data_IF_927241987379
#
_entry.id   IF_927241987379
#
_cell.length_a   1.000
_cell.length_b   1.000
_cell.length_c   1.000
_cell.angle_alpha   90.00
_cell.angle_beta   90.00
_cell.angle_gamma   90.00
#
_symmetry.space_group_name_H-M   'P 1'
#
loop_
_entity.id
_entity.type
_entity.pdbx_description
1 polymer ?
#
# COMPACT_ATOMS: atom_id res chain seq x y z
N UNK A 1 -10.05 19.71 -9.79
CA UNK A 1 -9.42 19.74 -10.55
C UNK A 1 -8.44 19.10 -10.51
N UNK A 2 -7.64 18.73 -11.31
CA UNK A 2 -6.32 18.51 -11.65
C UNK A 2 -5.35 19.60 -12.60
N UNK A 3 -4.81 20.44 -12.28
CA UNK A 3 -4.47 21.72 -12.92
C UNK A 3 -2.70 20.74 -13.13
N UNK A 4 -2.04 20.86 -14.21
CA UNK A 4 -0.52 21.05 -14.80
C UNK A 4 -0.33 22.36 -15.33
N UNK A 5 0.93 22.61 -15.21
CA UNK A 5 1.81 23.98 -15.44
C UNK A 5 2.88 23.12 -15.78
N UNK A 6 2.80 23.54 -17.28
CA UNK A 6 3.83 23.84 -18.42
C UNK A 6 5.08 25.24 -18.34
N UNK A 7 6.21 25.29 -17.06
CA UNK A 7 6.77 26.31 -16.82
C UNK A 7 7.69 26.88 -18.36
N UNK A 8 7.79 26.06 -19.67
CA UNK A 8 8.25 26.85 -20.61
C UNK A 8 6.87 27.64 -21.37
N UNK A 9 5.81 27.05 -21.19
CA UNK A 9 4.90 27.74 -22.31
C UNK A 9 3.62 28.62 -21.44
N UNK A 10 3.97 28.38 -19.99
CA UNK A 10 3.02 29.04 -19.34
C UNK A 10 1.18 28.93 -19.91
N UNK A 11 1.20 27.52 -20.40
CA UNK A 11 -0.01 27.02 -20.33
C UNK A 11 -0.67 26.73 -19.12
N UNK A 12 -2.08 26.77 -18.47
CA UNK A 12 -2.74 26.21 -17.81
C UNK A 12 -4.00 25.57 -18.14
N UNK A 13 -4.03 24.18 -17.68
CA UNK A 13 -4.62 22.89 -17.93
C UNK A 13 -5.74 23.12 -16.64
N UNK A 14 -6.73 23.18 -16.72
CA UNK A 14 -7.51 22.86 -15.36
C UNK A 14 -8.47 21.48 -16.25
N UNK A 15 -8.58 20.23 -15.52
CA UNK A 15 -9.11 19.64 -15.93
C UNK A 15 -10.55 19.14 -14.63
N UNK A 16 -11.93 19.65 -14.84
CA UNK A 16 -12.51 19.29 -14.04
C UNK A 16 -13.25 18.04 -13.59
N UNK A 17 -12.96 17.29 -14.23
CA UNK A 17 -13.38 15.80 -13.73
C UNK A 17 -12.20 14.88 -14.29
N UNK A 18 -11.19 14.45 -13.57
CA UNK A 18 -9.93 13.58 -14.02
C UNK A 18 -10.34 12.41 -13.55
N UNK A 19 -10.50 11.96 -15.12
CA UNK A 19 -10.94 10.27 -14.79
C UNK A 19 -8.82 9.63 -15.30
N UNK A 20 -8.51 9.07 -13.77
CA UNK A 20 -6.81 8.60 -14.60
C UNK A 20 -7.29 6.95 -13.98
N UNK A 21 -6.68 6.23 -15.00
CA UNK A 21 -6.04 4.77 -14.27
C UNK A 21 -4.86 4.25 -14.40
N UNK A 22 -4.43 3.88 -13.28
CA UNK A 22 -3.00 3.63 -13.41
C UNK A 22 -2.26 2.31 -13.23
N UNK A 23 -1.34 1.39 -14.23
CA UNK A 23 -1.08 0.22 -14.13
C UNK A 23 0.23 0.44 -13.74
N UNK A 24 0.80 -0.26 -12.71
CA UNK A 24 2.42 -0.69 -12.04
C UNK A 24 2.69 -1.35 -12.34
N UNK A 25 4.02 -2.39 -12.34
CA UNK A 25 4.70 -2.82 -12.65
C UNK A 25 6.01 -2.93 -11.25
N UNK A 26 6.56 -3.79 -10.48
CA UNK A 26 7.88 -3.55 -10.01
C UNK A 26 8.09 -5.10 -8.78
N UNK A 27 9.10 -4.31 -8.56
CA UNK A 27 9.26 -5.51 -7.21
C UNK A 27 8.68 -5.24 -5.90
N UNK A 28 8.09 -5.87 -5.11
CA UNK A 28 7.40 -5.53 -3.56
C UNK A 28 8.51 -4.70 -2.97
N UNK A 29 9.52 -4.36 -2.77
CA UNK A 29 10.15 -3.35 -2.29
C UNK A 29 10.00 -1.92 -2.80
N UNK A 30 10.01 -1.73 -4.32
CA UNK A 30 9.46 -0.76 -5.15
C UNK A 30 8.13 -0.32 -5.02
N UNK A 31 7.53 -1.28 -4.90
CA UNK A 31 6.05 -0.93 -4.13
C UNK A 31 6.63 -0.30 -2.39
N UNK A 32 6.85 -0.83 -1.85
CA UNK A 32 6.81 -0.19 -0.43
C UNK A 32 7.58 1.19 -0.71
N UNK A 33 8.38 1.57 -1.54
CA UNK A 33 9.01 2.96 -1.47
C UNK A 33 8.50 3.87 -1.89
N UNK A 34 7.06 3.49 -3.28
CA UNK A 34 5.84 4.28 -3.39
C UNK A 34 5.16 4.51 -3.22
N UNK A 35 4.70 3.67 -2.20
CA UNK A 35 3.80 4.16 -0.91
C UNK A 35 4.49 3.65 0.51
N UNK A 36 4.98 4.74 1.01
CA UNK A 36 5.52 4.68 2.08
C UNK A 36 5.11 4.45 3.44
N UNK A 37 3.57 4.79 3.42
CA UNK A 37 2.78 4.54 4.23
C UNK A 37 1.63 3.60 3.93
N UNK A 38 1.00 3.14 5.12
CA UNK A 38 -0.70 2.44 4.83
C UNK A 38 -1.65 4.04 5.15
N UNK A 39 -1.55 5.02 5.78
CA UNK A 39 -2.40 5.62 6.32
C UNK A 39 -2.53 6.81 5.18
N UNK A 40 -1.68 7.52 4.40
CA UNK A 40 -1.59 8.43 3.73
C UNK A 40 -2.66 7.92 2.41
N UNK A 41 -4.12 6.73 2.64
CA UNK A 41 -4.77 6.52 1.91
C UNK A 41 -4.36 6.27 0.55
N UNK A 42 -2.86 6.34 -0.03
CA UNK A 42 -2.19 5.62 -1.63
C UNK A 42 -2.60 4.63 -1.87
N UNK A 43 -2.34 3.62 -0.72
CA UNK A 43 -1.72 2.24 -0.37
C UNK A 43 -3.25 2.16 -0.57
N UNK A 44 -4.30 1.96 0.21
CA UNK A 44 -5.51 1.54 0.00
C UNK A 44 -6.46 1.57 -1.15
N UNK A 45 -5.70 2.92 -2.33
CA UNK A 45 -6.45 2.85 -3.41
C UNK A 45 -5.47 1.98 -4.62
N UNK A 46 -4.99 1.28 -4.80
CA UNK A 46 -4.26 0.07 -5.00
C UNK A 46 -4.98 -1.34 -5.18
N UNK A 47 -4.99 -1.82 -6.22
CA UNK A 47 -5.17 -3.14 -6.19
C UNK A 47 -4.27 -4.36 -6.27
N UNK A 48 -3.46 -4.49 -5.34
CA UNK A 48 -2.22 -5.42 -5.67
C UNK A 48 -2.73 -6.82 -6.25
N UNK A 49 -1.14 -7.44 -6.94
CA UNK A 49 -1.39 -8.55 -7.96
C UNK A 49 0.13 -8.85 -7.67
N UNK A 50 0.45 -9.67 -6.67
CA UNK A 50 1.49 -10.68 -6.28
C UNK A 50 1.84 -12.09 -7.39
N UNK A 51 2.63 -11.75 -8.09
CA UNK A 51 3.57 -12.65 -9.17
C UNK A 51 4.22 -13.31 -8.55
N UNK A 52 4.31 -14.66 -7.67
CA UNK A 52 5.28 -15.50 -6.92
C UNK A 52 6.42 -15.22 -8.07
N UNK A 53 7.64 -15.07 -7.90
CA UNK A 53 8.91 -15.67 -9.07
C UNK A 53 8.75 -17.80 -9.38
N UNK A 54 8.67 -17.97 -10.28
CA UNK A 54 8.52 -19.21 -10.41
C UNK A 54 10.36 -20.00 -10.65
N UNK A 55 10.73 -20.80 -9.49
CA UNK A 55 12.01 -21.42 -9.94
C UNK A 55 12.31 -22.38 -11.07
N UNK A 56 13.46 -21.89 -11.89
CA UNK A 56 13.53 -22.56 -12.76
C UNK A 56 13.75 -21.64 -14.00
N UNK A 57 14.76 -22.09 -15.16
CA UNK A 57 15.27 -21.34 -16.34
C UNK A 57 14.26 -21.64 -17.38
N UNK A 58 13.84 -20.65 -18.19
CA UNK A 58 12.86 -20.87 -19.00
C UNK A 58 13.50 -20.87 -20.10
N UNK A 59 13.00 -21.90 -21.16
CA UNK A 59 13.94 -22.32 -22.61
C UNK A 59 13.18 -21.44 -23.64
N UNK A 60 14.63 -20.97 -23.57
CA UNK A 60 14.68 -19.58 -24.36
C UNK A 60 14.41 -19.48 -26.06
N UNK A 61 14.62 -21.10 -26.49
CA UNK A 61 14.55 -22.05 -27.91
C UNK A 61 13.04 -22.60 -28.12
N UNK A 62 12.82 -22.58 -26.74
CA UNK A 62 11.06 -23.16 -27.48
C UNK A 62 10.21 -22.29 -27.99
N UNK A 63 10.56 -22.79 -29.85
CA UNK A 63 9.47 -22.05 -30.48
C UNK A 63 8.13 -22.55 -30.35
N UNK A 64 7.44 -21.17 -30.14
CA UNK A 64 6.18 -21.46 -30.25
C UNK A 64 5.35 -21.35 -31.76
N UNK A 65 4.05 -22.29 -31.82
CA UNK A 65 3.44 -22.19 -33.55
C UNK A 65 2.76 -20.54 -33.24
N UNK A 66 3.14 -19.54 -34.17
CA UNK A 66 2.65 -18.32 -34.73
C UNK A 66 1.01 -18.25 -34.20
N UNK A 67 0.37 -19.17 -34.33
CA UNK A 67 -1.13 -19.29 -34.40
C UNK A 67 -1.34 -19.25 -32.73
N UNK A 68 -0.33 -20.30 -31.68
CA UNK A 68 -0.58 -20.57 -30.26
C UNK A 68 0.48 -19.27 -29.82
N UNK A 69 0.67 -18.27 -30.37
CA UNK A 69 1.94 -16.91 -29.72
C UNK A 69 0.86 -15.77 -29.03
N UNK A 70 1.31 -15.93 -27.99
CA UNK A 70 0.79 -14.77 -27.13
C UNK A 70 0.45 -13.65 -27.41
N UNK A 71 1.05 -13.30 -28.48
CA UNK A 71 0.93 -11.83 -29.04
C UNK A 71 0.03 -12.34 -29.98
N UNK A 72 -0.49 -13.82 -30.71
CA UNK A 72 -1.68 -13.36 -31.09
C UNK A 72 -3.19 -13.75 -30.92
N UNK A 73 -3.31 -13.93 -29.52
CA UNK A 73 -4.12 -14.06 -28.31
C UNK A 73 -4.33 -13.15 -27.83
N UNK A 74 -3.41 -12.28 -28.03
CA UNK A 74 -3.55 -10.53 -27.26
C UNK A 74 -4.00 -9.73 -28.18
N UNK A 75 -3.79 -9.83 -29.76
CA UNK A 75 -4.45 -9.19 -30.57
C UNK A 75 -5.78 -9.61 -30.81
N UNK A 76 -6.34 -11.05 -31.13
CA UNK A 76 -8.23 -11.75 -30.53
C UNK A 76 -8.61 -10.67 -29.97
N UNK A 77 -7.91 -10.76 -28.51
CA UNK A 77 -9.05 -10.30 -27.45
C UNK A 77 -8.77 -8.51 -27.31
N UNK A 78 -7.68 -8.12 -28.03
CA UNK A 78 -7.59 -6.53 -28.18
C UNK A 78 -8.99 -6.39 -29.43
N UNK A 79 -9.00 -7.23 -30.71
CA UNK A 79 -10.13 -6.86 -31.60
C UNK A 79 -11.40 -6.90 -30.63
N UNK A 80 -12.22 -8.15 -30.04
CA UNK A 80 -12.91 -8.18 -29.11
C UNK A 80 -13.08 -7.46 -28.39
N UNK A 81 -12.44 -6.96 -27.58
CA UNK A 81 -12.82 -5.35 -26.66
C UNK A 81 -13.03 -4.53 -27.36
N UNK A 82 -12.13 -4.03 -28.47
CA UNK A 82 -12.69 -2.81 -29.17
C UNK A 82 -13.92 -2.86 -29.70
N UNK A 83 -14.38 -3.77 -30.10
CA UNK A 83 -15.71 -3.84 -30.73
C UNK A 83 -17.03 -3.90 -29.48
N UNK A 84 -16.57 -4.44 -28.59
CA UNK A 84 -17.37 -4.88 -26.99
C UNK A 84 -17.55 -3.08 -26.75
N UNK A 85 -16.20 -2.52 -26.06
CA UNK A 85 -16.83 -1.31 -26.01
C UNK A 85 -17.44 -0.05 -27.20
N UNK A 86 -17.13 -0.60 -28.68
CA UNK A 86 -18.02 0.26 -29.63
C UNK A 86 -19.30 -0.04 -29.36
N UNK A 87 -19.77 -0.94 -29.00
CA UNK A 87 -21.23 -1.47 -29.16
C UNK A 87 -21.88 -0.75 -27.41
N UNK A 88 -21.04 -1.13 -26.80
CA UNK A 88 -21.14 -0.22 -25.19
C UNK A 88 -21.42 1.15 -25.53
N UNK A 89 -20.60 2.05 -26.28
CA UNK A 89 -20.40 3.03 -26.17
C UNK A 89 -21.49 4.17 -27.16
N UNK A 90 -22.36 3.31 -27.83
CA UNK A 90 -23.71 3.15 -29.09
C UNK A 90 -24.70 3.39 -28.22
N UNK A 91 -24.76 3.01 -26.97
CA UNK A 91 -26.13 2.47 -26.46
C UNK A 91 -26.59 3.49 -25.18
N UNK A 92 -25.85 4.44 -24.84
CA UNK A 92 -25.97 5.58 -23.92
C UNK A 92 -26.02 5.44 -22.15
N UNK A 93 -27.02 5.56 -21.36
CA UNK A 93 -26.85 5.53 -20.40
C UNK A 93 -27.11 3.72 -19.63
N UNK A 94 -26.68 3.52 -18.74
CA UNK A 94 -26.44 2.01 -17.86
C UNK A 94 -27.08 2.05 -16.75
N UNK A 95 -27.77 1.25 -16.43
CA UNK A 95 -28.28 1.61 -15.06
C UNK A 95 -27.78 -0.13 -14.49
N UNK A 96 -27.12 -0.40 -13.26
CA UNK A 96 -27.21 -1.53 -13.06
C UNK A 96 -27.44 -2.25 -11.39
N UNK A 97 -27.93 -3.41 -11.53
CA UNK A 97 -28.25 -3.96 -10.32
C UNK A 97 -28.11 -5.44 -10.03
N UNK A 98 -27.90 -5.01 -8.81
CA UNK A 98 -27.66 -6.37 -7.82
C UNK A 98 -28.82 -6.91 -6.70
N UNK A 99 -28.94 -8.45 -7.13
CA UNK A 99 -30.05 -8.90 -6.74
C UNK A 99 -30.11 -8.72 -4.91
N UNK A 100 -31.14 -8.70 -4.50
CA UNK A 100 -30.94 -8.85 -3.00
C UNK A 100 -30.41 -9.60 -2.35
N UNK A 101 -30.75 -10.76 -2.59
CA UNK A 101 -30.47 -11.79 -2.03
C UNK A 101 -28.72 -11.89 -2.47
N UNK A 102 -27.77 -11.39 -3.42
CA UNK A 102 -26.65 -10.87 -3.57
C UNK A 102 -25.89 -9.45 -2.75
N UNK A 103 -26.99 -8.62 -2.59
CA UNK A 103 -26.47 -7.81 -2.25
C UNK A 103 -26.06 -8.05 -0.16
N UNK A 104 -27.25 -9.04 -0.09
CA UNK A 104 -27.18 -9.32 1.54
C UNK A 104 -25.76 -10.40 1.58
N UNK A 105 -25.34 -10.99 0.81
CA UNK A 105 -24.20 -11.72 0.93
C UNK A 105 -22.83 -11.05 0.72
N UNK A 106 -22.79 -10.00 -0.15
CA UNK A 106 -21.64 -8.86 -0.45
C UNK A 106 -21.69 -8.55 1.42
N UNK A 107 -22.57 -7.80 1.41
CA UNK A 107 -22.70 -6.81 3.17
C UNK A 107 -22.10 -7.92 4.70
N UNK A 108 -22.39 -9.50 4.21
CA UNK A 108 -22.22 -10.30 5.49
C UNK A 108 -20.93 -10.29 4.76
N UNK A 109 -20.34 -10.63 3.62
CA UNK A 109 -19.01 -11.17 3.19
C UNK A 109 -17.86 -9.85 4.06
N UNK A 110 -18.46 -8.75 3.78
CA UNK A 110 -17.04 -7.46 3.82
C UNK A 110 -17.46 -7.38 5.31
N UNK A 111 -18.38 -7.37 6.29
CA UNK A 111 -18.45 -7.23 7.12
C UNK A 111 -17.13 -8.37 8.21
N UNK A 112 -17.79 -9.54 7.85
CA UNK A 112 -16.79 -10.61 8.89
C UNK A 112 -15.08 -9.88 7.80
N UNK A 113 -15.04 -9.98 7.19
CA UNK A 113 -13.73 -9.71 5.95
C UNK A 113 -13.25 -8.80 6.95
N UNK A 114 -14.02 -7.66 6.95
CA UNK A 114 -13.46 -6.75 8.00
C UNK A 114 -12.58 -6.74 9.23
N UNK A 115 -13.59 -7.24 10.02
CA UNK A 115 -12.78 -8.04 11.37
C UNK A 115 -12.23 -8.82 11.59
N UNK A 116 -12.05 -9.87 10.88
CA UNK A 116 -11.02 -10.52 10.65
C UNK A 116 -9.37 -10.03 10.34
N UNK A 117 -9.89 -9.09 8.87
CA UNK A 117 -8.55 -8.43 8.67
C UNK A 117 -8.08 -7.63 10.05
N UNK A 118 -8.96 -6.90 10.59
CA UNK A 118 -8.78 -5.83 11.80
C UNK A 118 -7.63 -6.85 12.78
N UNK A 119 -8.93 -7.72 13.10
CA UNK A 119 -8.29 -8.33 14.48
C UNK A 119 -6.28 -9.02 13.61
N UNK A 120 -6.48 -9.84 12.81
CA UNK A 120 -5.49 -10.37 12.52
C UNK A 120 -3.79 -9.18 12.39
N UNK A 121 -4.57 -8.11 11.90
CA UNK A 121 -3.45 -7.86 11.18
C UNK A 121 -2.94 -5.82 11.38
N UNK A 122 -4.34 -5.61 11.67
CA UNK A 122 -4.61 -4.43 12.46
C UNK A 122 -5.43 -3.45 12.14
N UNK A 123 -5.73 -2.57 12.76
CA UNK A 123 -7.08 -1.42 12.24
C UNK A 123 -6.70 -0.79 11.16
N UNK A 124 -5.42 -0.64 10.28
CA UNK A 124 -4.98 0.10 9.23
C UNK A 124 -5.53 -0.41 7.84
N UNK A 125 -5.76 -2.02 8.07
CA UNK A 125 -6.53 -2.80 7.02
C UNK A 125 -7.86 -2.15 7.12
N UNK A 126 -8.85 -1.64 7.71
CA UNK A 126 -9.98 -1.06 7.60
C UNK A 126 -10.09 -0.75 6.30
N UNK A 127 -10.02 0.76 5.90
CA UNK A 127 -9.84 1.07 4.87
C UNK A 127 -9.48 0.60 3.58
N UNK A 128 -8.71 -0.38 3.28
CA UNK A 128 -7.91 -1.69 2.52
C UNK A 128 -9.19 -2.28 2.57
N UNK A 129 -10.13 -3.16 3.16
CA UNK A 129 -11.20 -3.52 3.05
C UNK A 129 -12.04 -2.97 2.63
N UNK A 130 -12.60 -1.84 3.04
CA UNK A 130 -13.92 -0.60 2.30
C UNK A 130 -13.65 -0.94 0.91
N UNK A 131 -12.55 -0.85 0.49
CA UNK A 131 -12.03 0.12 -0.92
C UNK A 131 -11.87 -1.27 -1.73
N UNK A 132 -11.35 -2.32 -1.24
CA UNK A 132 -11.75 -3.60 -1.65
C UNK A 132 -13.32 -3.81 -2.26
N UNK A 133 -14.35 -3.86 -1.38
CA UNK A 133 -15.83 -3.84 -1.44
C UNK A 133 -16.10 -3.20 -2.37
N UNK A 134 -15.98 -1.70 -2.80
CA UNK A 134 -15.91 -0.81 -3.37
C UNK A 134 -15.38 -1.78 -5.18
N UNK A 135 -14.05 -1.96 -4.86
CA UNK A 135 -13.50 -2.36 -6.18
C UNK A 135 -14.17 -3.60 -6.46
N UNK A 136 -14.75 -4.62 -5.92
CA UNK A 136 -15.32 -5.80 -6.54
C UNK A 136 -16.87 -5.14 -6.80
N UNK A 137 -17.54 -4.54 -6.32
CA UNK A 137 -19.09 -3.72 -6.92
C UNK A 137 -18.31 -3.37 -8.46
N UNK A 138 -17.25 -2.41 -8.92
CA UNK A 138 -16.84 -1.95 -9.76
C UNK A 138 -16.49 -3.56 -10.65
N UNK A 139 -15.95 -4.47 -10.15
CA UNK A 139 -16.09 -5.66 -10.83
C UNK A 139 -17.14 -6.28 -11.40
N UNK A 140 -18.03 -6.34 -10.79
CA UNK A 140 -19.15 -6.53 -11.01
C UNK A 140 -19.84 -6.19 -11.99
N UNK A 141 -19.80 -4.93 -11.78
CA UNK A 141 -20.74 -3.82 -13.15
C UNK A 141 -19.55 -4.31 -14.50
N UNK A 142 -18.77 -4.17 -14.28
CA UNK A 142 -17.35 -4.47 -15.84
C UNK A 142 -17.68 -6.39 -16.07
N UNK A 143 -17.88 -7.03 -15.35
CA UNK A 143 -18.33 -8.92 -15.94
C UNK A 143 -19.43 -8.86 -16.17
N UNK A 144 -20.67 -8.12 -15.79
CA UNK A 144 -21.90 -8.16 -16.17
C UNK A 144 -22.24 -7.50 -17.48
N UNK A 145 -21.86 -6.45 -17.72
CA UNK A 145 -21.57 -5.71 -18.99
C UNK A 145 -20.77 -6.10 -19.90
N UNK A 146 -19.59 -6.99 -19.89
CA UNK A 146 -18.87 -7.73 -20.83
C UNK A 146 -19.99 -9.18 -21.23
N UNK A 147 -20.32 -9.79 -20.04
CA UNK A 147 -21.03 -10.78 -20.71
C UNK A 147 -23.12 -10.65 -21.13
N UNK A 148 -22.87 -9.66 -20.65
CA UNK A 148 -24.51 -8.87 -21.29
C UNK A 148 -24.02 -8.45 -22.91
N UNK A 149 -23.06 -7.94 -22.76
CA UNK A 149 -22.67 -7.60 -24.44
C UNK A 149 -22.24 -8.36 -25.37
N UNK A 150 -21.84 -9.65 -24.63
CA UNK A 150 -21.01 -10.70 -25.59
C UNK A 150 -22.46 -11.74 -25.99
N UNK A 151 -23.27 -11.81 -24.78
CA UNK A 151 -24.10 -12.89 -25.00
C UNK A 151 -25.84 -12.30 -25.57
N UNK A 152 -26.25 -11.04 -24.85
CA UNK A 152 -27.31 -10.61 -25.10
C UNK A 152 -27.73 -9.42 -26.14
N UNK A 153 -26.58 -9.09 -27.09
CA UNK A 153 -26.21 -8.10 -27.72
C UNK A 153 -27.67 -6.97 -28.29
N UNK A 154 -28.64 -8.36 -28.76
CA UNK A 154 -29.39 -8.09 -29.64
C UNK A 154 -31.15 -7.92 -28.47
N UNK A 155 -30.88 -8.68 -27.38
CA UNK A 155 -32.29 -8.64 -26.35
C UNK A 155 -32.07 -7.76 -24.80
N UNK A 156 -31.18 -6.45 -25.20
CA UNK A 156 -31.39 -5.79 -24.25
C UNK A 156 -32.64 -5.00 -23.89
N UNK A 157 -32.88 -5.09 -22.29
CA UNK A 157 -34.25 -4.62 -21.93
C UNK A 157 -33.79 -3.02 -21.80
N UNK A 158 -34.85 -2.16 -22.23
CA UNK A 158 -34.27 -0.72 -22.15
C UNK A 158 -35.71 -0.49 -21.69
N UNK A 159 -34.96 0.44 -20.51
CA UNK A 159 -36.26 1.44 -20.35
C UNK A 159 -36.76 2.40 -20.53
N UNK A 160 -38.31 2.58 -19.88
CA UNK A 160 -39.20 3.73 -21.17
C UNK A 160 -38.13 5.57 -20.83
N UNK A 161 -37.30 5.50 -20.36
CA UNK A 161 -36.04 6.60 -20.51
C UNK A 161 -35.22 6.27 -21.41
N UNK A 162 -34.78 5.25 -22.26
CA UNK A 162 -33.99 4.40 -23.11
C UNK A 162 -32.95 3.93 -22.62
N UNK A 163 -32.95 3.91 -21.26
CA UNK A 163 -31.29 3.52 -20.37
C UNK A 163 -31.52 2.03 -20.82
N UNK A 164 -30.47 1.58 -20.47
CA UNK A 164 -29.62 -0.31 -20.47
C UNK A 164 -29.66 -0.91 -19.50
N UNK A 165 -30.35 -1.73 -18.74
CA UNK A 165 -30.75 -1.99 -17.86
C UNK A 165 -29.66 -2.93 -17.49
N UNK A 166 -28.48 -3.44 -16.81
CA UNK A 166 -27.60 -4.75 -16.36
C UNK A 166 -27.65 -5.23 -15.11
N UNK A 167 -28.37 -6.27 -15.17
CA UNK A 167 -28.33 -7.33 -14.05
C UNK A 167 -27.46 -8.35 -13.81
N UNK A 168 -26.42 -8.44 -12.57
CA UNK A 168 -25.93 -8.95 -12.31
C UNK A 168 -26.61 -10.37 -12.07
N UNK A 169 -25.72 -11.52 -12.34
CA UNK A 169 -25.74 -12.66 -12.31
C UNK A 169 -24.94 -13.42 -11.22
N UNK A 170 -25.18 -14.58 -10.77
CA UNK A 170 -24.72 -15.32 -9.28
C UNK A 170 -23.10 -15.53 -10.08
N UNK A 171 -23.06 -15.90 -11.07
CA UNK A 171 -21.27 -15.88 -11.44
C UNK A 171 -20.45 -14.54 -11.95
N UNK A 172 -21.22 -13.43 -12.40
CA UNK A 172 -20.63 -12.37 -12.39
C UNK A 172 -20.01 -12.13 -10.74
N UNK A 173 -21.09 -12.02 -10.06
CA UNK A 173 -20.95 -12.24 -8.43
C UNK A 173 -19.68 -12.82 -8.20
N UNK A 174 -20.06 -14.51 -8.13
CA UNK A 174 -19.10 -15.04 -7.41
C UNK A 174 -17.61 -14.83 -8.36
N UNK A 175 -17.12 -14.56 -9.17
CA UNK A 175 -16.46 -14.17 -10.09
C UNK A 175 -15.45 -12.80 -9.54
N UNK A 176 -16.34 -12.21 -9.16
CA UNK A 176 -15.95 -10.76 -8.87
C UNK A 176 -15.24 -10.72 -7.31
N UNK A 177 -15.85 -11.29 -6.74
CA UNK A 177 -15.65 -11.64 -5.18
C UNK A 177 -14.11 -12.51 -4.67
N UNK A 178 -14.15 -13.87 -6.36
CA UNK A 178 -12.95 -14.43 -5.87
C UNK A 178 -11.32 -13.87 -6.24
N UNK A 179 -11.91 -12.43 -7.43
CA UNK A 179 -10.54 -12.03 -7.66
C UNK A 179 -10.57 -10.88 -6.76
N UNK A 180 -11.34 -9.80 -6.07
CA UNK A 180 -10.98 -9.39 -5.06
C UNK A 180 -10.46 -10.21 -3.52
N UNK A 181 -10.70 -11.72 -3.27
CA UNK A 181 -10.06 -11.90 -1.91
C UNK A 181 -8.98 -11.97 -2.31
N UNK A 182 -8.63 -12.64 -3.75
CA UNK A 182 -6.96 -13.13 -4.44
C UNK A 182 -6.41 -11.55 -4.21
N UNK A 183 -7.17 -10.20 -4.10
CA UNK A 183 -6.42 -8.93 -4.67
C UNK A 183 -6.19 -8.63 -2.58
N UNK A 184 -6.99 -9.03 -2.26
CA UNK A 184 -6.70 -8.31 -0.63
C UNK A 184 -6.07 -9.31 0.20
N UNK A 185 -6.07 -10.77 -0.17
CA UNK A 185 -4.76 -11.27 -0.02
C UNK A 185 -3.29 -11.13 0.09
N UNK A 186 -3.26 -10.50 -1.41
CA UNK A 186 -2.03 -10.08 -1.96
C UNK A 186 -1.88 -8.79 -0.85
N UNK A 187 -3.17 -7.90 -1.18
CA UNK A 187 -2.93 -6.37 -0.19
C UNK A 187 -2.38 -6.92 1.03
N UNK A 188 -2.91 -7.74 1.84
CA UNK A 188 -2.11 -8.18 3.00
C UNK A 188 -0.82 -8.34 3.50
N UNK A 189 -0.95 -9.01 2.10
CA UNK A 189 0.77 -9.52 1.79
C UNK A 189 1.64 -8.70 1.75
N UNK A 190 1.56 -7.73 1.14
CA UNK A 190 2.38 -6.76 1.01
C UNK A 190 2.08 -5.20 2.39
N UNK A 191 0.99 -5.04 2.78
CA UNK A 191 1.18 -4.45 3.55
C UNK A 191 1.76 -5.19 4.85
N UNK A 192 1.83 -6.40 5.36
CA UNK A 192 2.77 -6.79 6.78
C UNK A 192 4.15 -6.80 5.79
N UNK A 193 4.44 -6.48 4.58
CA UNK A 193 6.26 -6.23 3.93
C UNK A 193 6.49 -4.75 4.35
N UNK A 194 5.35 -3.88 4.41
CA UNK A 194 5.75 -1.89 4.35
C UNK A 194 5.81 -2.24 5.86
N UNK A 195 4.57 -2.41 6.83
CA UNK A 195 4.78 -2.92 8.47
C UNK A 195 6.23 -2.91 8.79
N UNK A 196 6.83 -4.38 8.28
CA UNK A 196 8.32 -4.52 8.57
C UNK A 196 9.14 -3.21 8.34
N UNK A 197 9.27 -3.05 6.81
CA UNK A 197 10.08 -2.03 6.57
C UNK A 197 10.11 -0.91 7.13
N UNK A 198 9.24 -0.17 7.25
CA UNK A 198 8.78 0.91 8.72
C UNK A 198 9.64 0.41 9.87
N UNK A 199 9.45 -0.47 10.52
CA UNK A 199 10.01 -0.94 11.85
C UNK A 199 11.44 -0.98 11.93
N UNK A 200 12.05 -0.98 10.40
CA UNK A 200 13.60 -1.39 10.68
C UNK A 200 14.08 -0.09 9.94
N UNK A 201 13.23 0.88 9.36
CA UNK A 201 13.77 2.35 9.06
C UNK A 201 13.08 3.46 9.56
N UNK A 202 12.28 2.85 10.62
CA UNK A 202 12.62 3.48 11.62
C UNK A 202 13.87 3.75 12.60
N UNK A 203 15.26 3.79 12.38
CA UNK A 203 16.04 4.01 13.25
C UNK A 203 15.63 4.60 14.66
N UNK A 204 15.63 4.06 15.54
CA UNK A 204 14.41 3.99 16.63
C UNK A 204 14.59 5.74 17.13
N UNK A 205 13.44 6.09 16.70
CA UNK A 205 13.70 7.42 17.44
C UNK A 205 14.04 7.57 18.64
N UNK A 206 13.82 6.66 19.96
CA UNK A 206 14.01 6.68 21.24
C UNK A 206 15.82 6.34 21.32
N UNK A 207 16.34 5.51 19.69
CA UNK A 207 17.84 5.74 19.89
C UNK A 207 18.53 6.58 19.48
N UNK A 208 18.06 7.34 18.77
CA UNK A 208 18.67 8.88 18.01
C UNK A 208 18.40 10.08 19.50
N UNK A 209 16.99 9.69 20.31
CA UNK A 209 16.66 10.76 21.22
C UNK A 209 17.83 10.40 22.45
N UNK A 210 17.65 9.37 22.84
CA UNK A 210 18.91 8.50 23.45
C UNK A 210 20.46 8.65 23.47
N UNK A 211 20.64 8.49 22.00
CA UNK A 211 21.85 9.63 21.60
C UNK A 211 22.22 10.78 21.86
N UNK A 212 21.44 11.12 21.13
CA UNK A 212 20.99 12.46 21.22
C UNK A 212 20.73 13.56 22.66
N UNK A 213 20.24 13.00 23.50
CA UNK A 213 20.31 13.13 24.93
C UNK A 213 21.44 12.32 25.68
N UNK A 214 22.15 11.68 25.49
CA UNK A 214 23.32 11.80 25.74
C UNK A 214 24.66 12.39 25.36
N UNK A 215 24.53 12.96 24.04
CA UNK A 215 25.49 13.90 23.55
C UNK A 215 25.14 14.90 24.78
N UNK A 216 24.39 15.65 24.54
CA UNK A 216 23.61 16.59 24.99
C UNK A 216 24.49 16.74 26.63
N UNK A 217 23.87 15.59 26.68
CA UNK A 217 24.32 15.44 28.72
C UNK A 217 25.94 15.44 28.75
N UNK A 218 26.63 14.53 27.78
CA UNK A 218 28.05 15.01 27.91
C UNK A 218 28.94 16.03 27.98
N UNK A 219 28.21 16.96 26.66
CA UNK A 219 28.14 18.31 27.12
C UNK A 219 29.07 19.44 28.28
N UNK A 220 27.38 19.19 28.93
CA UNK A 220 27.36 19.35 29.95
C UNK A 220 28.04 19.52 31.59
N UNK A 221 29.01 17.92 31.23
CA UNK A 221 30.02 17.25 32.15
C UNK A 221 31.17 18.78 32.20
N UNK A 222 31.50 18.58 33.34
CA UNK A 222 32.85 19.23 33.30
C UNK A 222 33.91 18.67 32.66
N UNK A 223 35.42 19.62 32.24
CA UNK A 223 36.52 18.48 31.87
C UNK A 223 37.24 17.43 32.88
N UNK A 224 37.08 17.68 33.57
CA UNK A 224 37.22 16.93 35.13
C UNK A 224 35.95 16.44 36.15
N UNK A 225 35.63 15.60 36.48
CA UNK A 225 34.48 15.50 37.51
C UNK A 225 34.20 14.30 38.53
N UNK A 226 33.94 14.44 39.73
CA UNK A 226 34.32 12.89 39.88
C UNK A 226 32.69 12.14 39.83
N UNK A 227 32.37 10.61 40.67
CA UNK A 227 31.17 10.29 40.21
C UNK A 227 30.07 11.53 40.81
N UNK A 228 30.60 11.79 42.32
CA UNK A 228 29.20 12.54 42.72
C UNK A 228 28.36 13.56 41.66
N UNK A 229 30.04 14.49 41.15
CA UNK A 229 29.40 15.36 40.27
C UNK A 229 28.40 14.81 39.20
N UNK A 230 28.72 13.48 38.52
CA UNK A 230 27.96 12.70 37.69
C UNK A 230 26.30 12.00 37.76
N UNK A 231 26.53 11.85 39.43
CA UNK A 231 25.03 11.87 39.79
C UNK A 231 24.05 12.78 40.13
N UNK A 232 24.88 13.83 40.39
CA UNK A 232 23.68 15.16 40.64
C UNK A 232 23.79 15.85 39.14
N UNK A 233 24.40 15.56 38.36
CA UNK A 233 23.81 15.85 37.11
C UNK A 233 22.45 15.19 36.84
N UNK A 234 22.73 13.68 36.89
CA UNK A 234 21.80 12.77 36.71
C UNK A 234 20.13 13.63 37.12
N UNK A 235 20.52 14.02 38.23
CA UNK A 235 19.41 14.28 39.45
C UNK A 235 18.63 15.77 38.54
N UNK A 236 19.89 16.42 38.30
CA UNK A 236 19.46 18.13 37.61
C UNK A 236 18.66 17.90 36.26
N UNK A 237 18.88 16.99 35.42
CA UNK A 237 18.43 16.97 34.06
C UNK A 237 17.33 16.21 34.28
N UNK A 238 16.99 15.34 35.28
CA UNK A 238 15.79 14.68 35.45
C UNK A 238 15.87 13.35 34.93
N UNK A 239 17.03 12.92 34.41
CA UNK A 239 17.44 11.65 33.48
C UNK A 239 17.47 10.15 34.62
N UNK A 240 16.85 9.47 33.91
CA UNK A 240 16.48 8.44 34.53
C UNK A 240 18.41 7.47 34.63
N UNK A 241 18.01 7.44 36.08
CA UNK A 241 19.57 6.89 36.86
C UNK A 241 20.16 5.55 36.32
N UNK A 242 18.89 4.63 36.13
CA UNK A 242 19.88 3.38 35.31
C UNK A 242 19.89 3.36 33.88
N UNK A 243 19.64 4.16 33.21
CA UNK A 243 20.40 4.53 32.16
C UNK A 243 21.33 5.46 31.85
N UNK A 244 21.08 6.54 32.86
CA UNK A 244 22.13 7.36 32.14
C UNK A 244 23.62 7.23 32.97
N UNK A 245 23.78 6.36 34.01
CA UNK A 245 24.54 5.48 34.58
C UNK A 245 25.90 4.66 33.84
N UNK A 246 25.00 3.95 32.73
CA UNK A 246 25.68 3.29 31.96
C UNK A 246 26.36 4.16 30.62
N UNK A 247 25.87 5.29 30.54
CA UNK A 247 26.95 6.31 29.67
C UNK A 247 28.18 6.59 30.13
N UNK A 248 28.41 6.75 31.77
CA UNK A 248 29.76 6.27 31.62
C UNK A 248 31.10 5.55 30.71
N UNK A 249 30.41 4.37 30.78
CA UNK A 249 31.27 3.46 30.11
C UNK A 249 31.33 3.33 28.50
N UNK A 250 30.02 4.37 28.40
CA UNK A 250 29.71 4.42 26.75
C UNK A 250 31.12 5.35 26.39
N UNK A 251 30.42 6.48 27.30
CA UNK A 251 31.87 7.49 26.69
C UNK A 251 33.17 7.22 26.83
N UNK A 252 33.65 6.40 27.94
CA UNK A 252 34.74 5.89 28.28
C UNK A 252 35.20 4.35 26.65
N UNK A 253 34.68 3.60 26.25
CA UNK A 253 34.29 3.22 25.32
C UNK A 253 34.16 3.95 24.23
N UNK A 254 34.00 4.58 23.80
CA UNK A 254 34.02 5.83 22.91
C UNK A 254 35.14 6.49 22.95
N UNK A 255 36.22 6.87 23.59
CA UNK A 255 37.13 7.19 24.13
C UNK A 255 36.96 8.84 24.26
N UNK A 256 36.19 8.71 24.64
CA UNK A 256 35.57 10.68 25.22
C UNK A 256 36.04 11.00 26.40
N UNK A 257 35.92 9.75 27.07
CA UNK A 257 36.33 10.01 28.81
C UNK A 257 37.53 9.00 28.94
N UNK A 258 38.22 9.87 29.94
CA UNK A 258 39.34 8.37 30.38
C UNK A 258 38.83 8.22 32.07
N UNK A 259 39.26 7.62 33.14
CA UNK A 259 39.54 7.27 33.96
C UNK A 259 40.78 7.71 35.30
N UNK A 260 41.03 9.32 35.31
CA UNK A 260 42.23 9.46 35.72
C UNK A 260 42.58 9.01 37.25
N UNK A 261 41.31 8.42 38.34
CA UNK A 261 41.76 7.96 39.37
C UNK A 261 40.62 7.28 39.73
N UNK A 262 40.11 7.01 41.06
CA UNK A 262 39.07 5.94 41.83
C UNK A 262 37.78 7.10 41.79
N UNK A 263 36.55 7.16 40.82
CA UNK A 263 35.43 7.72 40.92
C UNK A 263 35.73 9.14 40.02
N UNK A 264 36.99 9.22 39.42
CA UNK A 264 37.50 10.52 39.13
C UNK A 264 37.80 10.32 37.75
N UNK A 265 37.28 11.44 36.62
CA UNK A 265 36.64 10.84 35.24
C UNK A 265 37.47 12.48 34.55
N UNK A 266 38.05 12.36 33.29
CA UNK A 266 38.12 13.47 32.41
C UNK A 266 37.58 13.24 30.96
N UNK A 267 37.42 13.91 30.51
CA UNK A 267 37.38 14.62 28.96
C UNK A 267 38.56 14.18 28.89
N UNK A 268 38.46 13.83 27.71
CA UNK A 268 39.51 14.05 26.08
C UNK A 268 39.64 14.62 25.63
N UNK A 269 40.44 15.65 25.13
CA UNK A 269 39.96 16.34 24.17
C UNK A 269 40.54 15.62 22.81
N UNK A 270 39.64 15.95 21.77
CA UNK A 270 39.77 15.30 20.61
C UNK A 270 40.55 15.33 19.42
#
# INVERSE_FOLDING_TARGET
>A
PLGANRAKDREFYDVDNPRISVVLAGTPEQVCRLTPTAEDGLFSRFAFYFIPSKRGFRNVFATSDVSQSKNAKFKLLGERFLHLRESFMRKGNYTFYIPEHLQMQFLKRYESTNDECCDEVGNGMQGIVRRMGLMAYRIMMVLTAVRTFETEMFKLPHAPDGSVHLFCQEEDFRTAMSICDTLLAHSVFIYRKLMRVQRRSVPDQQERSVASRRNAFFELLPNTFTKKDYDALIEAQNENRSTASKWIDVFIKERRLCRVGQGIYQKKEG
#
